data_IF_570526651701
#
_entry.id   IF_570526651701
#
_cell.length_a   1.000
_cell.length_b   1.000
_cell.length_c   1.000
_cell.angle_alpha   90.00
_cell.angle_beta   90.00
_cell.angle_gamma   90.00
#
_symmetry.space_group_name_H-M   'P 1'
#
loop_
_entity.id
_entity.type
_entity.pdbx_description
1 polymer ?
#
# COMPACT_ATOMS: atom_id res chain seq x y z
N UNK A 1 49.86 -20.90 28.15
CA UNK A 1 49.80 -20.59 26.37
C UNK A 1 48.61 -20.07 26.28
N UNK A 2 49.03 -18.48 26.27
CA UNK A 2 47.97 -17.62 26.28
C UNK A 2 47.59 -17.41 24.82
N UNK A 3 46.32 -17.74 23.58
CA UNK A 3 46.26 -17.71 22.14
C UNK A 3 45.80 -16.21 22.27
N UNK A 4 46.44 -15.01 21.81
CA UNK A 4 46.08 -13.74 21.22
C UNK A 4 45.68 -13.80 19.93
N UNK A 5 44.49 -13.46 19.91
CA UNK A 5 43.41 -12.89 19.00
C UNK A 5 43.69 -11.94 18.30
N UNK A 6 44.81 -11.65 17.08
CA UNK A 6 44.95 -10.68 16.03
C UNK A 6 43.97 -9.93 15.30
N UNK A 7 43.13 -9.01 15.47
CA UNK A 7 42.28 -8.13 14.77
C UNK A 7 42.76 -7.75 13.87
N UNK A 8 42.64 -8.06 12.63
CA UNK A 8 43.33 -7.80 11.26
C UNK A 8 41.95 -6.77 10.77
N UNK A 9 42.17 -6.12 11.16
CA UNK A 9 41.46 -4.58 10.82
C UNK A 9 42.06 -4.30 9.01
N UNK A 10 41.29 -5.08 8.52
CA UNK A 10 41.74 -4.96 7.32
C UNK A 10 41.05 -3.11 6.68
N UNK A 11 42.05 -2.21 6.97
CA UNK A 11 42.07 -1.02 6.81
C UNK A 11 41.89 -0.83 5.53
N UNK A 12 40.31 -1.14 4.73
CA UNK A 12 40.78 -0.39 2.79
C UNK A 12 40.77 1.02 2.94
N UNK A 13 42.09 1.10 2.60
CA UNK A 13 42.76 2.68 2.33
C UNK A 13 41.92 3.09 1.27
N UNK A 14 41.30 4.11 0.97
CA UNK A 14 40.41 4.92 0.08
C UNK A 14 41.78 6.03 -0.30
N UNK A 15 42.99 5.96 -1.34
CA UNK A 15 42.95 7.05 -1.25
C UNK A 15 42.43 8.57 -1.75
N UNK A 16 43.47 9.47 -1.22
CA UNK A 16 42.26 10.59 -1.16
C UNK A 16 41.69 11.34 -1.87
N UNK A 17 42.07 10.81 -3.24
CA UNK A 17 42.02 11.32 -4.74
C UNK A 17 40.48 10.59 -4.93
N UNK A 18 40.09 9.35 -4.41
CA UNK A 18 38.88 8.65 -4.44
C UNK A 18 37.70 9.22 -3.19
N UNK A 19 38.40 9.82 -1.76
CA UNK A 19 37.70 10.32 -0.96
C UNK A 19 36.30 11.57 -1.78
N UNK A 20 35.03 11.72 -1.61
CA UNK A 20 34.27 11.79 -1.72
C UNK A 20 34.31 13.33 -0.61
N UNK A 21 34.48 14.98 -0.72
CA UNK A 21 34.10 15.31 0.22
C UNK A 21 32.47 15.87 0.20
N UNK A 22 31.99 15.18 1.35
CA UNK A 22 30.54 15.12 1.61
C UNK A 22 30.18 16.54 1.84
N UNK A 23 31.02 17.99 2.15
CA UNK A 23 30.61 19.16 2.44
C UNK A 23 30.70 20.01 0.69
N UNK A 24 31.32 19.47 0.22
CA UNK A 24 31.35 19.90 -1.47
C UNK A 24 30.54 19.37 -2.22
N UNK A 25 30.07 18.05 -2.19
CA UNK A 25 28.92 17.21 -2.53
C UNK A 25 27.86 17.93 -2.36
N UNK A 26 27.40 18.14 -0.93
CA UNK A 26 26.23 18.90 -0.39
C UNK A 26 26.00 20.26 -0.90
N UNK A 27 27.34 21.53 -0.97
CA UNK A 27 26.84 22.74 -1.46
C UNK A 27 26.65 22.65 -2.96
N UNK A 28 27.29 21.45 -3.58
CA UNK A 28 27.61 21.16 -5.36
C UNK A 28 25.88 21.03 -5.48
N UNK A 29 25.09 20.31 -4.41
CA UNK A 29 23.48 19.64 -5.18
C UNK A 29 22.87 20.86 -4.84
N UNK A 30 22.78 21.66 -3.65
CA UNK A 30 22.29 22.79 -3.15
C UNK A 30 22.06 24.16 -4.24
N UNK A 31 23.62 24.18 -5.07
CA UNK A 31 23.49 25.18 -6.30
C UNK A 31 23.00 24.39 -7.31
N UNK A 32 22.74 23.23 -7.94
CA UNK A 32 22.14 22.30 -8.82
C UNK A 32 20.21 22.26 -8.66
N UNK A 33 20.27 22.29 -7.25
CA UNK A 33 18.93 22.62 -7.09
C UNK A 33 18.20 23.81 -7.44
N UNK A 34 19.18 25.00 -7.03
CA UNK A 34 18.65 26.44 -7.14
C UNK A 34 18.97 26.98 -8.70
N UNK A 35 19.52 26.19 -9.27
CA UNK A 35 19.93 26.73 -10.59
C UNK A 35 18.46 25.57 -11.66
N UNK A 36 18.09 24.54 -11.17
CA UNK A 36 16.78 24.33 -11.48
C UNK A 36 15.63 25.03 -11.49
N UNK A 37 15.82 25.61 -10.08
CA UNK A 37 14.19 26.14 -9.42
C UNK A 37 14.29 27.74 -10.20
N UNK A 38 15.58 27.94 -10.66
CA UNK A 38 15.43 29.40 -11.34
C UNK A 38 15.03 29.41 -12.90
N UNK A 39 15.77 28.07 -13.76
CA UNK A 39 14.70 28.22 -14.78
C UNK A 39 13.54 27.26 -15.33
N UNK A 40 12.94 26.63 -14.38
CA UNK A 40 11.31 26.60 -14.30
C UNK A 40 10.92 27.77 -13.96
N UNK A 41 11.33 28.77 -13.30
CA UNK A 41 10.97 30.00 -12.89
C UNK A 41 10.61 31.16 -14.08
N UNK A 42 12.21 30.97 -14.68
CA UNK A 42 11.85 31.77 -15.90
C UNK A 42 11.03 30.87 -17.23
N UNK A 43 10.84 29.64 -16.73
CA UNK A 43 10.05 29.17 -18.28
C UNK A 43 8.90 29.58 -18.02
N UNK A 44 8.22 29.44 -16.45
CA UNK A 44 6.75 30.07 -16.26
C UNK A 44 6.62 31.47 -16.30
N UNK A 45 7.68 32.12 -16.11
CA UNK A 45 7.16 33.29 -16.28
C UNK A 45 7.17 33.80 -17.46
N UNK A 46 7.66 33.03 -18.92
CA UNK A 46 7.72 33.27 -20.45
C UNK A 46 6.89 32.54 -20.45
N UNK A 47 5.67 32.36 -19.88
CA UNK A 47 4.34 31.42 -20.24
C UNK A 47 4.69 30.19 -21.10
N UNK A 48 5.63 29.48 -20.66
CA UNK A 48 6.05 28.35 -20.97
C UNK A 48 4.95 27.12 -20.96
N UNK A 49 4.28 27.61 -19.39
CA UNK A 49 3.19 26.62 -19.22
C UNK A 49 1.66 26.77 -19.74
N UNK A 50 2.04 27.92 -20.50
CA UNK A 50 0.07 28.41 -21.13
C UNK A 50 -0.21 27.68 -22.04
N UNK A 51 0.57 27.01 -23.03
CA UNK A 51 -0.04 26.32 -23.81
C UNK A 51 0.60 24.43 -23.87
N UNK A 52 0.44 24.45 -22.69
CA UNK A 52 0.56 22.79 -22.08
C UNK A 52 -0.70 21.70 -22.80
N UNK A 53 -0.20 20.30 -23.61
CA UNK A 53 -1.33 19.64 -23.95
C UNK A 53 -1.95 19.36 -22.40
N UNK A 54 -3.24 19.31 -23.07
CA UNK A 54 -4.24 19.01 -21.85
C UNK A 54 -4.99 20.18 -20.60
N UNK A 55 -4.23 21.32 -20.61
CA UNK A 55 -4.19 22.21 -19.82
C UNK A 55 -5.89 23.22 -19.52
N UNK A 56 -6.47 22.37 -18.48
CA UNK A 56 -7.82 23.07 -18.32
C UNK A 56 -8.63 21.63 -19.08
N UNK A 57 -8.14 20.82 -19.83
CA UNK A 57 -8.82 19.52 -20.13
C UNK A 57 -9.71 18.68 -18.93
N UNK A 58 -10.22 17.72 -18.87
CA UNK A 58 -10.08 16.87 -17.81
C UNK A 58 -9.35 15.80 -18.05
N UNK A 59 -8.98 15.44 -17.05
CA UNK A 59 -7.68 14.48 -16.83
C UNK A 59 -8.30 13.11 -17.47
N UNK A 60 -7.29 12.32 -18.61
CA UNK A 60 -8.29 10.94 -19.12
C UNK A 60 -7.47 10.08 -18.28
N UNK A 61 -8.21 9.31 -17.35
CA UNK A 61 -8.32 8.39 -16.63
C UNK A 61 -7.96 7.18 -17.36
N UNK A 62 -8.34 7.11 -18.67
CA UNK A 62 -8.87 5.52 -19.82
C UNK A 62 -7.37 5.38 -19.28
N UNK A 63 -6.95 3.92 -19.62
CA UNK A 63 -5.61 3.37 -19.89
C UNK A 63 -4.57 3.25 -18.92
N UNK A 64 -4.91 4.55 -17.96
CA UNK A 64 -3.59 4.57 -16.55
C UNK A 64 -4.25 3.86 -15.51
N UNK A 65 -3.81 2.64 -14.79
CA UNK A 65 -4.23 1.64 -14.30
C UNK A 65 -3.75 2.50 -13.04
N UNK A 66 -4.80 3.19 -12.28
CA UNK A 66 -4.81 4.33 -11.00
C UNK A 66 -5.46 2.85 -10.30
N UNK A 67 -4.98 3.12 -9.08
CA UNK A 67 -5.08 1.90 -8.06
C UNK A 67 -6.77 2.06 -7.80
N UNK A 68 -7.61 2.80 -7.99
CA UNK A 68 -8.62 2.96 -8.29
C UNK A 68 -9.83 2.43 -9.66
N UNK A 69 -8.55 2.03 -10.72
CA UNK A 69 -9.17 2.26 -11.91
C UNK A 69 -10.34 0.99 -12.50
N UNK A 70 -10.11 -0.43 -11.45
CA UNK A 70 -11.27 -1.38 -11.59
C UNK A 70 -12.42 -1.25 -10.83
N UNK A 71 -12.51 -0.50 -9.38
CA UNK A 71 -13.22 0.28 -9.04
C UNK A 71 -14.20 0.89 -10.05
N UNK A 72 -13.76 2.47 -10.48
CA UNK A 72 -14.00 2.97 -11.35
C UNK A 72 -14.88 2.73 -12.46
N UNK A 73 -14.12 1.16 -13.30
CA UNK A 73 -14.77 0.54 -14.32
C UNK A 73 -15.82 -0.13 -14.03
N UNK A 74 -15.92 -1.29 -12.50
CA UNK A 74 -17.37 -1.66 -12.45
C UNK A 74 -18.54 -0.86 -11.99
N UNK A 75 -18.33 0.30 -11.36
CA UNK A 75 -19.20 1.39 -11.46
C UNK A 75 -19.95 2.23 -12.17
N UNK A 76 -19.13 2.60 -13.06
CA UNK A 76 -19.34 3.35 -14.65
C UNK A 76 -19.80 1.97 -15.50
N UNK A 77 -19.67 0.45 -15.27
CA UNK A 77 -20.18 -0.41 -16.33
C UNK A 77 -21.36 -1.23 -15.89
N UNK A 78 -21.74 -1.49 -14.48
CA UNK A 78 -22.29 -2.21 -14.03
C UNK A 78 -23.22 -1.93 -12.57
N UNK A 79 -24.60 -1.82 -12.84
CA UNK A 79 -25.41 -2.06 -12.03
C UNK A 79 -25.23 -3.57 -10.76
N UNK A 80 -24.30 -3.98 -10.70
CA UNK A 80 -23.70 -4.98 -10.32
C UNK A 80 -22.75 -4.86 -9.31
N UNK A 81 -22.56 -5.67 -8.41
CA UNK A 81 -21.52 -5.66 -7.07
C UNK A 81 -20.54 -6.46 -7.55
N UNK A 82 -19.27 -5.74 -7.11
CA UNK A 82 -18.02 -6.74 -7.17
C UNK A 82 -17.62 -7.70 -6.53
N UNK A 83 -17.18 -8.60 -7.37
CA UNK A 83 -16.91 -10.34 -6.54
C UNK A 83 -16.06 -9.99 -5.46
N UNK A 84 -15.07 -8.72 -4.95
CA UNK A 84 -14.54 -9.03 -3.69
C UNK A 84 -15.48 -7.83 -2.60
N UNK A 85 -16.32 -7.35 -3.06
CA UNK A 85 -17.41 -6.48 -2.25
C UNK A 85 -18.58 -7.80 -2.25
N UNK A 86 -19.14 -8.99 -3.02
CA UNK A 86 -19.88 -9.62 -2.66
C UNK A 86 -19.07 -10.52 -1.14
N UNK A 87 -17.96 -10.85 -1.83
CA UNK A 87 -16.81 -11.69 -0.68
C UNK A 87 -16.78 -11.05 0.86
N UNK A 88 -17.06 -9.77 0.90
CA UNK A 88 -17.02 -9.31 2.08
C UNK A 88 -18.42 -9.13 2.77
N UNK A 89 -19.36 -9.13 2.08
CA UNK A 89 -20.36 -9.49 2.43
C UNK A 89 -20.97 -10.39 3.09
N UNK A 90 -19.82 -11.57 2.33
CA UNK A 90 -20.47 -12.87 2.89
C UNK A 90 -19.46 -13.00 4.07
N UNK A 91 -17.95 -12.68 4.21
CA UNK A 91 -17.66 -12.78 5.51
C UNK A 91 -18.55 -12.39 6.58
N UNK A 92 -18.89 -10.85 6.61
CA UNK A 92 -19.97 -10.11 7.64
C UNK A 92 -20.86 -11.37 7.78
N UNK A 93 -21.49 -11.51 6.88
CA UNK A 93 -22.46 -12.50 7.16
C UNK A 93 -22.08 -13.44 8.07
N UNK A 94 -21.57 -14.45 7.31
CA UNK A 94 -20.62 -15.21 8.65
C UNK A 94 -20.14 -14.95 9.49
N UNK A 95 -19.59 -13.76 10.17
CA UNK A 95 -19.30 -13.36 11.49
C UNK A 95 -20.09 -13.19 12.12
N UNK A 96 -21.57 -12.59 11.62
CA UNK A 96 -23.00 -12.53 12.40
C UNK A 96 -23.03 -13.30 13.15
N UNK A 97 -23.66 -14.10 12.06
CA UNK A 97 -24.11 -15.92 12.41
C UNK A 97 -23.01 -16.95 13.27
N UNK A 98 -21.84 -16.29 13.03
CA UNK A 98 -20.78 -17.32 14.07
C UNK A 98 -21.27 -16.49 15.60
N UNK A 99 -20.89 -15.13 15.69
CA UNK A 99 -21.70 -14.60 17.05
C UNK A 99 -22.63 -14.90 17.25
N UNK A 100 -23.87 -14.61 16.96
CA UNK A 100 -25.09 -15.36 17.48
C UNK A 100 -25.10 -16.69 17.61
N UNK A 101 -24.55 -17.50 16.85
CA UNK A 101 -24.40 -19.10 17.19
C UNK A 101 -23.93 -19.27 18.57
N UNK A 102 -22.80 -18.02 19.00
CA UNK A 102 -22.18 -18.72 20.47
C UNK A 102 -22.49 -17.67 21.35
N UNK A 103 -23.35 -16.72 21.35
CA UNK A 103 -24.61 -16.24 22.06
C UNK A 103 -25.06 -16.89 22.78
N UNK A 104 -25.91 -17.95 21.67
CA UNK A 104 -26.56 -18.99 21.91
C UNK A 104 -26.34 -20.33 22.35
N UNK A 105 -24.47 -20.30 22.97
CA UNK A 105 -24.11 -21.30 23.23
C UNK A 105 -24.57 -23.03 22.41
N UNK A 106 -24.80 -22.43 21.09
CA UNK A 106 -25.25 -23.38 20.21
C UNK A 106 -23.99 -23.97 19.26
N UNK A 107 -22.58 -23.52 19.33
CA UNK A 107 -21.66 -23.54 18.44
C UNK A 107 -20.08 -24.67 18.71
N UNK A 108 -20.49 -26.10 18.93
CA UNK A 108 -19.63 -26.90 19.13
C UNK A 108 -18.29 -26.77 18.87
N UNK A 109 -18.26 -25.94 17.35
CA UNK A 109 -16.93 -26.07 16.70
C UNK A 109 -16.70 -24.78 16.45
N UNK A 110 -15.95 -23.66 17.02
CA UNK A 110 -16.06 -22.36 16.98
C UNK A 110 -14.57 -22.62 15.94
N UNK A 111 -13.45 -23.28 16.23
CA UNK A 111 -12.31 -23.09 15.59
C UNK A 111 -12.37 -23.34 14.08
N UNK A 112 -13.26 -24.22 13.86
CA UNK A 112 -13.35 -25.15 12.41
C UNK A 112 -14.18 -23.50 11.53
N UNK A 113 -15.46 -23.01 11.88
CA UNK A 113 -16.15 -22.10 11.71
C UNK A 113 -15.40 -20.64 11.49
N UNK A 114 -14.24 -20.06 12.16
CA UNK A 114 -13.15 -19.52 12.05
C UNK A 114 -12.30 -19.51 11.09
N UNK A 115 -11.78 -20.80 10.91
CA UNK A 115 -10.56 -21.65 9.46
C UNK A 115 -11.63 -21.07 8.11
N UNK A 116 -12.67 -21.61 8.20
CA UNK A 116 -13.45 -21.36 7.07
C UNK A 116 -13.72 -20.17 6.85
N UNK A 117 -13.62 -18.63 7.75
CA UNK A 117 -13.88 -17.25 7.60
C UNK A 117 -12.59 -16.93 7.01
N UNK A 118 -11.51 -17.76 7.44
CA UNK A 118 -10.28 -17.22 7.10
C UNK A 118 -9.96 -17.15 5.61
N UNK A 119 -10.25 -18.46 5.64
CA UNK A 119 -10.42 -18.94 3.54
C UNK A 119 -10.80 -17.79 2.87
N UNK A 120 -12.01 -18.05 3.44
CA UNK A 120 -12.73 -17.05 2.48
C UNK A 120 -12.07 -15.32 2.66
N UNK A 121 -11.44 -14.72 3.62
CA UNK A 121 -10.29 -13.77 4.27
C UNK A 121 -9.14 -13.65 2.91
N UNK A 122 -8.44 -14.91 3.06
CA UNK A 122 -7.47 -15.47 2.02
C UNK A 122 -8.12 -14.74 0.88
N UNK A 123 -9.12 -15.36 0.00
CA UNK A 123 -9.76 -14.65 -1.22
C UNK A 123 -10.09 -13.78 -1.52
N UNK A 124 -10.71 -12.69 -0.42
CA UNK A 124 -10.85 -11.47 -0.48
C UNK A 124 -9.69 -10.86 -0.51
N UNK A 125 -8.23 -10.95 0.02
CA UNK A 125 -7.50 -10.30 0.11
C UNK A 125 -6.48 -10.24 -1.14
N UNK A 126 -6.77 -11.55 -1.58
CA UNK A 126 -6.34 -11.23 -3.11
C UNK A 126 -6.62 -11.00 -4.37
N UNK A 127 -8.36 -10.67 -3.98
CA UNK A 127 -8.70 -10.08 -5.27
C UNK A 127 -8.63 -8.93 -5.05
N UNK A 128 -8.50 -8.22 -3.78
CA UNK A 128 -8.97 -6.71 -3.33
C UNK A 128 -8.17 -5.92 -4.52
N UNK A 129 -8.61 -4.90 -4.57
CA UNK A 129 -7.89 -3.96 -5.70
C UNK A 129 -6.12 -3.00 -4.78
N UNK A 130 -7.21 -2.54 -4.04
CA UNK A 130 -6.17 -1.97 -3.01
C UNK A 130 -5.10 -2.82 -2.01
N UNK A 131 -4.24 -2.61 -1.60
CA UNK A 131 -3.86 -3.25 -0.16
C UNK A 131 -4.60 -2.40 1.27
N UNK A 132 -4.75 -1.84 0.91
CA UNK A 132 -4.92 -0.55 2.10
C UNK A 132 -6.34 -1.13 2.74
N UNK A 133 -7.11 -1.96 1.67
CA UNK A 133 -8.59 -2.50 1.91
C UNK A 133 -8.51 -4.13 2.39
N UNK A 134 -7.45 -4.66 2.49
CA UNK A 134 -6.85 -5.98 3.63
C UNK A 134 -7.46 -6.29 4.65
N UNK A 135 -7.88 -7.34 4.79
CA UNK A 135 -8.46 -7.63 6.34
C UNK A 135 -7.49 -8.72 6.96
N UNK A 136 -7.36 -8.23 8.58
CA UNK A 136 -6.64 -9.78 8.76
C UNK A 136 -7.16 -10.67 9.43
N UNK A 137 -6.75 -12.02 9.32
CA UNK A 137 -7.28 -13.04 9.71
C UNK A 137 -7.89 -12.63 10.93
N UNK A 138 -8.85 -14.12 11.55
CA UNK A 138 -10.12 -13.83 12.28
C UNK A 138 -9.06 -14.81 13.54
N UNK A 139 -9.62 -15.04 15.01
CA UNK A 139 -9.17 -15.84 15.66
C UNK A 139 -10.25 -15.93 16.58
N UNK A 140 -10.08 -16.57 17.76
CA UNK A 140 -11.14 -16.82 18.60
C UNK A 140 -11.19 -15.46 19.42
N UNK A 141 -9.96 -15.04 19.91
CA UNK A 141 -9.94 -14.08 20.78
C UNK A 141 -10.35 -12.94 19.56
N UNK A 142 -10.32 -12.65 18.84
CA UNK A 142 -10.96 -11.08 17.93
C UNK A 142 -11.83 -11.05 16.90
N UNK A 143 -12.54 -12.61 16.85
CA UNK A 143 -13.80 -12.46 15.79
C UNK A 143 -14.73 -11.52 16.04
N UNK A 144 -15.03 -10.91 17.41
CA UNK A 144 -16.19 -10.15 17.52
C UNK A 144 -15.57 -8.89 17.51
N UNK A 145 -14.06 -8.49 17.27
CA UNK A 145 -14.00 -7.11 17.03
C UNK A 145 -13.71 -7.03 15.44
N UNK A 146 -13.20 -7.71 15.11
CA UNK A 146 -13.00 -8.06 13.71
C UNK A 146 -14.15 -8.10 12.81
N UNK A 147 -15.19 -8.59 13.42
CA UNK A 147 -16.50 -8.49 12.30
C UNK A 147 -16.78 -7.06 12.15
N UNK A 148 -16.60 -5.90 13.28
CA UNK A 148 -16.68 -4.33 13.03
C UNK A 148 -15.99 -4.20 11.65
N UNK A 149 -15.42 -4.46 11.57
CA UNK A 149 -14.25 -4.21 10.36
C UNK A 149 -14.76 -4.36 8.96
N UNK A 150 -16.08 -4.96 8.68
CA UNK A 150 -16.48 -5.80 7.59
C UNK A 150 -17.73 -5.49 7.40
N UNK A 151 -18.33 -4.22 8.28
CA UNK A 151 -19.17 -2.89 8.48
C UNK A 151 -19.62 -2.18 7.28
#
# INVERSE_FOLDING_TARGET
MEIRWGKTRSTNFIPDNVREDAAETIVRERHYASAIDQIIAEHAQQGGFDNLEGKGKPLNLEGKVHENYYLSRVMKNANVLPHWLELQHEIRDMLKSLIDAVDRNATPNLEAKIAEINIKIKKYNRVCPNPLFEKPHVTVKNYRTQAKQFE
#
